data_IF_872563927439
#
_entry.id   IF_872563927439
#
_cell.length_a   1.000
_cell.length_b   1.000
_cell.length_c   1.000
_cell.angle_alpha   90.00
_cell.angle_beta   90.00
_cell.angle_gamma   90.00
#
_symmetry.space_group_name_H-M   'P 1'
#
loop_
_entity.id
_entity.type
_entity.pdbx_description
1 polymer ?
#
# COMPACT_ATOMS: atom_id res chain seq x y z
N UNK A 1 11.38 -3.94 0.64
CA UNK A 1 12.57 -3.51 1.10
C UNK A 1 12.94 -1.98 1.45
N UNK A 2 13.88 -1.79 2.48
CA UNK A 2 13.92 -0.68 2.90
C UNK A 2 15.61 -0.52 3.29
N UNK A 3 15.75 0.89 2.02
CA UNK A 3 17.10 1.23 2.04
C UNK A 3 17.14 2.57 2.90
N UNK A 4 16.48 3.04 3.91
CA UNK A 4 16.68 4.23 4.74
C UNK A 4 17.42 4.03 5.68
N UNK A 5 17.75 2.59 6.40
CA UNK A 5 18.42 2.27 7.69
C UNK A 5 19.98 1.85 7.13
N UNK A 6 19.42 0.92 5.88
CA UNK A 6 20.67 0.29 4.86
C UNK A 6 21.21 0.86 4.09
N UNK A 7 22.07 1.33 3.73
CA UNK A 7 22.52 2.15 2.91
C UNK A 7 23.84 1.57 2.23
N UNK A 8 24.15 0.14 2.86
CA UNK A 8 25.46 -0.62 2.39
C UNK A 8 24.98 -1.35 1.33
N UNK A 9 25.44 -1.27 -0.04
CA UNK A 9 25.64 -2.60 -1.20
C UNK A 9 24.60 -3.38 -1.03
N UNK A 10 26.06 -4.31 -0.42
CA UNK A 10 26.04 -5.87 0.49
C UNK A 10 24.57 -5.96 1.06
N UNK A 11 24.12 -5.34 1.92
CA UNK A 11 23.03 -5.25 2.49
C UNK A 11 21.43 -5.16 1.78
N UNK A 12 21.54 -4.01 0.91
CA UNK A 12 20.96 -3.63 -0.10
C UNK A 12 20.51 -4.98 -1.20
N UNK A 13 21.53 -5.86 -1.53
CA UNK A 13 21.56 -7.10 -2.13
C UNK A 13 21.20 -8.08 -1.50
N UNK A 14 21.46 -8.05 -0.26
CA UNK A 14 20.39 -9.56 0.69
C UNK A 14 19.21 -8.88 0.69
N UNK A 15 18.99 -7.93 1.01
CA UNK A 15 17.53 -7.59 0.93
C UNK A 15 16.42 -8.00 -0.33
N UNK A 16 17.91 -7.66 -1.05
CA UNK A 16 16.90 -8.15 -2.63
C UNK A 16 16.66 -9.53 -3.14
N UNK A 17 17.37 -10.14 -2.55
CA UNK A 17 17.66 -11.61 -2.66
C UNK A 17 16.59 -12.66 -1.64
N UNK A 18 16.32 -11.81 -0.45
CA UNK A 18 15.96 -12.60 0.10
C UNK A 18 14.37 -12.15 -0.12
N UNK A 19 13.70 -10.96 -0.72
CA UNK A 19 12.48 -10.74 -1.19
C UNK A 19 12.14 -11.36 -2.10
N UNK A 20 12.94 -12.16 -3.46
CA UNK A 20 12.53 -12.83 -4.52
C UNK A 20 12.56 -14.05 -3.69
N UNK A 21 13.05 -14.15 -2.91
CA UNK A 21 13.18 -15.81 -2.08
C UNK A 21 11.67 -15.82 -1.35
N UNK A 22 10.65 -14.70 -0.47
CA UNK A 22 9.63 -14.64 -0.06
C UNK A 22 8.33 -14.43 -1.38
N UNK A 23 8.98 -13.77 -2.36
CA UNK A 23 7.98 -13.65 -3.60
C UNK A 23 7.50 -15.29 -3.80
N UNK A 24 8.63 -16.09 -4.59
CA UNK A 24 8.54 -17.41 -4.57
C UNK A 24 7.79 -18.35 -3.64
N UNK A 25 7.97 -17.95 -2.69
CA UNK A 25 7.45 -19.22 -1.09
C UNK A 25 5.74 -18.50 -1.21
N UNK A 26 5.42 -17.29 -1.24
CA UNK A 26 4.07 -16.82 -1.17
C UNK A 26 3.17 -17.32 -2.57
N UNK A 27 4.14 -17.28 -3.75
CA UNK A 27 3.30 -18.24 -4.87
C UNK A 27 3.34 -19.39 -4.49
N UNK A 28 4.27 -20.75 -4.19
CA UNK A 28 3.83 -21.29 -3.90
C UNK A 28 2.74 -21.94 -2.83
N UNK A 29 2.79 -21.14 -1.83
CA UNK A 29 1.73 -20.78 -1.19
C UNK A 29 0.01 -20.63 -1.48
N UNK A 30 0.16 -20.07 -2.23
CA UNK A 30 -0.88 -19.17 -3.34
C UNK A 30 -1.47 -18.55 -2.09
N UNK A 31 -0.45 -17.53 -2.15
CA UNK A 31 -1.17 -16.31 -0.80
C UNK A 31 -0.65 -14.80 -1.55
N UNK A 32 -1.31 -13.69 -1.51
CA UNK A 32 -1.11 -12.10 -2.11
C UNK A 32 0.17 -11.79 -0.95
N UNK A 33 0.48 -10.94 -1.30
CA UNK A 33 2.12 -10.37 -0.29
C UNK A 33 1.70 -8.87 -0.05
N UNK A 34 2.07 -8.29 1.07
CA UNK A 34 1.98 -6.73 1.70
C UNK A 34 3.18 -6.21 1.69
N UNK A 35 3.84 -5.58 0.35
CA UNK A 35 5.05 -5.14 0.25
C UNK A 35 5.47 -4.29 1.31
N UNK A 36 6.45 -3.99 1.88
CA UNK A 36 7.22 -2.45 2.33
C UNK A 36 8.05 -2.37 1.59
N UNK A 37 8.12 -0.79 0.96
CA UNK A 37 9.17 -0.06 0.17
C UNK A 37 9.28 1.43 1.01
N UNK A 38 10.83 1.48 0.97
CA UNK A 38 11.48 2.99 1.76
C UNK A 38 12.47 3.24 1.25
N UNK A 39 12.88 4.27 0.59
CA UNK A 39 13.88 4.69 0.29
C UNK A 39 14.36 3.50 -1.11
N UNK A 40 13.54 2.77 -1.95
CA UNK A 40 14.17 1.57 -2.68
C UNK A 40 12.93 1.41 -3.75
N UNK A 41 12.35 2.55 -4.37
CA UNK A 41 11.44 2.31 -5.17
C UNK A 41 11.22 1.74 -6.46
N UNK A 42 12.76 2.17 -7.22
CA UNK A 42 13.47 1.40 -8.57
C UNK A 42 13.81 -0.34 -8.55
N UNK A 43 14.40 -0.75 -7.19
CA UNK A 43 14.55 -2.17 -7.26
C UNK A 43 13.09 -2.61 -6.76
N UNK A 44 12.14 -1.81 -6.01
CA UNK A 44 11.01 -2.82 -5.71
C UNK A 44 10.48 -2.96 -6.96
N UNK A 45 9.91 -1.43 -7.83
CA UNK A 45 9.11 -1.83 -8.91
C UNK A 45 9.86 -3.34 -10.01
N UNK A 46 11.31 -3.16 -10.33
CA UNK A 46 11.69 -3.98 -11.04
C UNK A 46 11.33 -5.41 -10.79
N UNK A 47 11.26 -5.56 -8.74
CA UNK A 47 11.17 -6.56 -8.81
C UNK A 47 9.50 -7.27 -8.83
N UNK A 48 9.13 -6.61 -8.54
CA UNK A 48 7.14 -6.59 -8.64
C UNK A 48 6.92 -6.72 -10.11
N UNK A 49 7.59 -6.24 -11.01
CA UNK A 49 7.44 -6.25 -12.19
C UNK A 49 7.61 -7.68 -12.84
N UNK A 50 8.56 -8.44 -12.68
CA UNK A 50 8.74 -9.79 -12.31
C UNK A 50 8.00 -10.88 -11.66
N UNK A 51 7.49 -10.06 -10.67
CA UNK A 51 6.10 -10.82 -9.54
C UNK A 51 4.73 -11.00 -9.87
N UNK A 52 4.53 -9.97 -11.24
CA UNK A 52 3.56 -9.89 -12.03
C UNK A 52 3.56 -11.10 -13.02
N UNK A 53 4.27 -11.11 -13.63
CA UNK A 53 4.67 -11.87 -14.58
C UNK A 53 4.43 -13.73 -14.30
N UNK A 54 5.18 -13.87 -13.18
CA UNK A 54 4.73 -15.17 -12.23
C UNK A 54 3.36 -14.95 -11.37
N UNK A 55 2.41 -14.29 -11.55
CA UNK A 55 1.21 -13.99 -10.80
C UNK A 55 1.28 -14.08 -9.83
N UNK A 56 1.83 -13.31 -8.63
CA UNK A 56 1.63 -12.92 -7.92
C UNK A 56 0.92 -11.45 -7.52
N UNK A 57 -0.14 -12.03 -6.62
CA UNK A 57 -1.29 -10.49 -6.27
C UNK A 57 -0.46 -10.41 -4.74
N UNK A 58 -0.94 -8.63 -4.83
CA UNK A 58 0.03 -8.04 -3.47
C UNK A 58 -0.66 -6.60 -3.32
N UNK A 59 0.07 -6.14 -2.69
CA UNK A 59 -0.44 -4.22 -2.18
C UNK A 59 0.87 -3.95 -1.38
N UNK A 60 0.90 -2.54 -2.10
CA UNK A 60 2.03 -1.56 -1.85
C UNK A 60 1.55 -0.82 -0.44
N UNK A 61 2.38 -1.44 0.67
CA UNK A 61 1.47 -0.58 1.68
C UNK A 61 2.49 0.68 1.92
N UNK A 62 1.44 1.20 2.64
CA UNK A 62 2.24 2.47 2.99
C UNK A 62 2.69 3.21 2.15
N UNK A 63 1.86 3.55 1.16
CA UNK A 63 2.60 3.91 -0.45
C UNK A 63 2.76 5.44 0.05
N UNK A 64 3.72 5.68 -0.38
CA UNK A 64 4.55 7.29 -0.62
C UNK A 64 5.52 7.83 -1.56
N UNK A 65 5.08 6.76 -3.15
CA UNK A 65 6.08 7.19 -3.86
C UNK A 65 5.04 8.42 -5.11
N UNK A 66 5.11 8.27 -6.23
CA UNK A 66 4.97 9.22 -7.00
C UNK A 66 3.54 8.56 -7.78
N UNK A 67 2.62 9.36 -7.84
CA UNK A 67 0.87 9.12 -8.28
C UNK A 67 1.42 7.94 -9.86
N UNK A 68 2.40 8.29 -10.41
CA UNK A 68 2.45 7.70 -12.05
C UNK A 68 3.40 6.45 -11.58
N UNK A 69 4.36 6.03 -10.57
CA UNK A 69 4.46 4.88 -9.92
C UNK A 69 3.50 3.96 -9.44
N UNK A 70 2.56 4.79 -9.21
CA UNK A 70 1.14 3.87 -8.34
C UNK A 70 -0.08 3.42 -9.68
N UNK A 71 0.47 4.04 -10.39
CA UNK A 71 -0.47 3.96 -11.58
C UNK A 71 -0.07 2.47 -12.57
N UNK A 72 1.50 2.50 -12.57
CA UNK A 72 2.33 1.60 -13.18
C UNK A 72 1.59 -0.13 -12.05
N UNK A 73 1.67 0.26 -11.06
CA UNK A 73 1.44 -0.88 -9.80
C UNK A 73 0.52 -0.72 -10.10
N UNK A 74 -0.69 -0.51 -10.06
CA UNK A 74 -2.27 -0.72 -10.61
C UNK A 74 -2.65 -1.26 -12.20
N UNK A 75 -1.53 -0.61 -13.19
CA UNK A 75 -1.51 -1.30 -14.23
C UNK A 75 -1.71 -2.82 -14.34
N UNK A 76 -0.07 -3.53 -13.28
CA UNK A 76 -0.08 -4.73 -12.76
C UNK A 76 -1.03 -5.02 -12.28
N UNK A 77 -2.54 -4.97 -11.57
CA UNK A 77 -2.90 -5.79 -10.81
C UNK A 77 -2.70 -5.57 -9.11
N UNK A 78 -1.90 -4.33 -8.88
CA UNK A 78 -1.33 -4.25 -7.44
C UNK A 78 -2.12 -3.67 -6.84
N UNK A 79 -2.56 -3.74 -5.79
CA UNK A 79 -3.38 -2.77 -4.64
C UNK A 79 -2.29 -1.55 -4.28
N UNK A 80 -2.98 -0.32 -3.93
CA UNK A 80 -2.03 0.45 -2.74
C UNK A 80 -2.74 0.48 -1.98
N UNK A 81 -1.75 0.40 -0.84
CA UNK A 81 -2.29 0.79 0.86
C UNK A 81 -2.38 2.12 1.19
N UNK A 82 -3.55 2.77 1.28
CA UNK A 82 -3.81 3.74 1.83
C UNK A 82 -3.94 4.07 3.58
N UNK A 83 -2.91 4.40 4.24
CA UNK A 83 -3.48 4.60 6.15
C UNK A 83 -3.36 6.30 6.33
N UNK A 84 -3.46 6.44 7.58
CA UNK A 84 -3.50 7.72 8.25
C UNK A 84 -2.49 8.78 7.23
N UNK A 85 -1.57 8.41 6.98
CA UNK A 85 -0.48 9.43 6.26
C UNK A 85 -1.51 10.81 5.27
N UNK A 86 -2.35 10.02 4.60
CA UNK A 86 -3.38 10.46 3.61
C UNK A 86 -3.96 11.60 4.59
N UNK A 87 -4.38 12.05 5.87
CA UNK A 87 -5.10 13.02 6.20
C UNK A 87 -3.88 14.09 6.70
N UNK A 88 -2.25 13.93 6.31
CA UNK A 88 -1.51 14.89 7.01
C UNK A 88 -1.05 15.89 6.01
N UNK A 89 -1.14 16.99 6.58
CA UNK A 89 -0.96 18.40 5.89
C UNK A 89 0.23 18.72 5.03
N UNK A 90 1.01 17.55 4.88
CA UNK A 90 2.03 17.58 4.22
C UNK A 90 2.29 16.37 3.43
N UNK A 91 0.83 15.38 2.70
CA UNK A 91 0.78 14.46 2.51
C UNK A 91 0.67 14.57 0.77
N UNK A 92 1.30 15.34 0.13
CA UNK A 92 0.87 16.14 -1.39
C UNK A 92 1.05 15.04 -2.22
N UNK A 93 2.21 14.70 -2.62
CA UNK A 93 2.03 13.41 -3.42
C UNK A 93 0.87 12.19 -3.07
N UNK A 94 0.55 11.68 -2.06
CA UNK A 94 -0.46 10.61 -1.73
C UNK A 94 -1.65 10.93 -2.14
N UNK A 95 -2.03 12.75 -1.81
CA UNK A 95 -3.15 13.22 -2.09
C UNK A 95 -3.78 12.85 -3.40
N UNK A 96 -2.51 13.31 -4.64
CA UNK A 96 -2.63 13.27 -5.63
C UNK A 96 -2.84 11.91 -6.45
N UNK A 97 -1.81 11.01 -5.62
CA UNK A 97 -1.77 9.31 -6.01
C UNK A 97 -3.03 8.85 -5.90
N UNK A 98 -4.24 9.41 -4.36
CA UNK A 98 -5.38 8.94 -4.23
C UNK A 98 -6.22 9.45 -5.14
N UNK A 99 -5.96 10.97 -5.83
CA UNK A 99 -6.55 11.58 -6.52
C UNK A 99 -7.45 10.87 -7.91
N UNK A 100 -5.75 10.63 -8.80
CA UNK A 100 -5.79 10.20 -9.82
C UNK A 100 -6.24 8.62 -9.84
N UNK A 101 -5.47 7.27 -9.02
CA UNK A 101 -5.62 5.95 -9.41
C UNK A 101 -7.74 5.80 -8.65
N UNK A 102 -8.10 4.40 -9.64
CA UNK A 102 -9.33 4.47 -8.87
C UNK A 102 -9.52 3.99 -7.34
N UNK A 103 -10.95 4.03 -7.06
CA UNK A 103 -11.17 3.83 -5.56
C UNK A 103 -10.83 1.97 -5.72
N UNK A 104 -11.48 1.12 -7.16
CA UNK A 104 -11.24 -0.28 -6.89
C UNK A 104 -9.86 -0.31 -6.78
N UNK A 105 -8.79 0.06 -6.74
CA UNK A 105 -7.37 0.10 -6.50
C UNK A 105 -6.97 0.04 -5.07
N UNK A 106 -7.63 0.29 -4.46
CA UNK A 106 -7.28 1.21 -2.97
C UNK A 106 -7.64 -0.24 -1.91
N UNK A 107 -6.81 -0.40 -1.12
CA UNK A 107 -7.42 -1.02 0.59
C UNK A 107 -6.64 0.03 1.68
N UNK A 108 -7.48 0.07 2.82
CA UNK A 108 -7.27 0.20 3.51
C UNK A 108 -6.09 -0.32 4.68
N UNK A 109 -5.46 0.78 5.32
CA UNK A 109 -4.76 0.50 6.75
C UNK A 109 -4.22 1.60 7.74
N UNK A 110 -3.76 0.52 8.90
CA UNK A 110 -3.27 1.36 9.93
C UNK A 110 -1.89 1.93 9.62
N UNK A 111 -0.68 1.28 9.30
CA UNK A 111 0.54 1.02 10.12
C UNK A 111 0.76 0.88 11.39
N UNK A 112 -0.52 0.82 12.34
CA UNK A 112 -0.80 0.65 14.22
C UNK A 112 0.72 0.02 14.64
N UNK A 113 1.21 0.66 15.32
CA UNK A 113 0.98 1.60 16.16
C UNK A 113 1.43 2.89 16.00
N UNK A 114 1.92 2.84 14.59
CA UNK A 114 2.45 4.64 14.04
C UNK A 114 1.40 4.80 13.28
N UNK A 115 1.86 6.46 12.65
CA UNK A 115 1.12 7.37 11.93
C UNK A 115 -0.80 7.65 12.03
N UNK A 116 -0.99 7.68 12.72
CA UNK A 116 -2.59 8.21 12.82
C UNK A 116 -2.93 9.12 12.46
N UNK A 117 -3.97 9.25 12.03
CA UNK A 117 -4.64 9.87 11.35
C UNK A 117 -4.59 11.66 11.91
N UNK A 118 -4.47 12.87 11.51
CA UNK A 118 -5.53 13.83 11.95
C UNK A 118 -7.04 13.68 12.11
N UNK A 119 -6.98 14.06 13.44
CA UNK A 119 -6.80 15.06 14.27
C UNK A 119 -5.94 14.26 15.41
N UNK A 120 -5.45 12.81 15.38
CA UNK A 120 -4.92 12.16 16.59
C UNK A 120 -3.42 11.89 16.07
N UNK A 121 -3.13 12.67 15.10
CA UNK A 121 -1.18 12.47 14.86
C UNK A 121 -0.61 12.93 16.44
N UNK A 122 0.41 12.10 16.52
CA UNK A 122 1.29 12.27 17.61
C UNK A 122 1.10 11.28 18.64
N UNK A 123 -0.23 10.43 18.43
CA UNK A 123 -0.54 9.41 19.03
C UNK A 123 -0.55 7.84 18.89
N UNK A 124 -0.76 6.93 19.72
CA UNK A 124 -0.90 5.61 19.54
C UNK A 124 -1.85 5.53 18.65
N UNK A 125 -1.88 5.18 17.24
CA UNK A 125 -2.78 4.51 16.06
C UNK A 125 -3.57 2.69 16.28
N UNK A 126 -4.55 2.71 16.11
CA UNK A 126 -5.24 1.41 15.72
C UNK A 126 -6.38 1.87 14.90
N UNK A 127 -6.96 -0.02 14.71
CA UNK A 127 -7.81 0.48 13.39
C UNK A 127 -8.99 1.16 13.80
N UNK A 128 -9.55 1.80 15.53
CA UNK A 128 -10.63 2.84 14.99
C UNK A 128 -10.58 4.15 14.47
N UNK A 129 -9.21 4.57 14.12
CA UNK A 129 -8.54 5.71 13.67
C UNK A 129 -8.92 5.07 11.89
N UNK A 130 -9.56 4.26 11.08
CA UNK A 130 -9.54 4.49 9.60
C UNK A 130 -10.75 5.23 9.10
N UNK A 131 -12.13 5.33 9.66
CA UNK A 131 -12.64 6.27 9.41
C UNK A 131 -12.35 7.80 8.66
N UNK A 132 -11.17 8.10 10.05
CA UNK A 132 -10.84 9.08 9.20
C UNK A 132 -9.92 9.45 8.13
N UNK A 133 -9.36 8.45 7.47
CA UNK A 133 -8.82 7.76 6.09
C UNK A 133 -10.28 7.68 5.27
N UNK A 134 -10.80 6.99 5.55
CA UNK A 134 -12.16 7.09 4.86
C UNK A 134 -13.10 8.23 4.47
N UNK A 135 -12.88 9.59 5.15
CA UNK A 135 -13.69 10.54 5.13
C UNK A 135 -12.60 11.22 4.18
N UNK A 136 -11.25 11.27 4.53
CA UNK A 136 -10.08 11.87 3.82
C UNK A 136 -10.31 11.87 2.12
N UNK A 137 -10.43 9.90 1.90
CA UNK A 137 -10.87 9.59 0.94
C UNK A 137 -11.27 9.67 -0.34
N UNK A 138 -13.14 10.01 0.53
CA UNK A 138 -14.53 10.40 -0.02
C UNK A 138 -14.28 11.63 -0.49
N UNK A 139 -13.72 12.83 0.51
CA UNK A 139 -13.33 14.34 0.01
C UNK A 139 -12.26 14.76 -1.14
N UNK A 140 -11.15 13.78 -0.78
CA UNK A 140 -10.29 13.61 -2.43
C UNK A 140 -11.19 13.19 -3.59
N UNK A 141 -12.02 12.24 -3.29
CA UNK A 141 -12.92 11.91 -4.76
C UNK A 141 -13.93 12.47 -4.85
N UNK A 142 -14.74 13.31 -3.80
CA UNK A 142 -15.72 14.01 -3.93
C UNK A 142 -16.90 12.58 -4.53
N UNK A 143 -16.87 11.55 -3.49
CA UNK A 143 -18.27 10.97 -3.22
C UNK A 143 -18.54 10.44 -1.78
N UNK A 144 -19.21 9.46 -1.66
CA UNK A 144 -19.57 9.25 -0.32
C UNK A 144 -18.33 8.72 0.53
N UNK A 145 -18.85 8.71 2.06
CA UNK A 145 -17.76 7.55 2.64
C UNK A 145 -18.52 6.42 2.82
N UNK A 146 -19.83 5.86 2.62
CA UNK A 146 -19.94 4.68 2.53
C UNK A 146 -19.71 3.52 1.35
N UNK A 147 -19.54 4.62 0.17
CA UNK A 147 -19.10 4.13 -0.97
C UNK A 147 -17.60 4.04 -0.90
N UNK A 148 -16.65 4.57 -0.22
CA UNK A 148 -15.12 4.69 -0.17
C UNK A 148 -15.46 3.28 0.91
N UNK A 149 -16.34 3.53 1.96
CA UNK A 149 -15.69 2.16 3.04
C UNK A 149 -16.10 0.57 2.58
N UNK A 150 -17.28 0.49 1.69
CA UNK A 150 -17.90 -0.64 1.13
C UNK A 150 -16.75 -0.86 -0.14
N UNK A 151 -16.60 0.10 -1.11
CA UNK A 151 -15.41 -0.53 -2.58
C UNK A 151 -14.07 -0.64 -1.87
N UNK A 152 -13.49 -0.26 -0.85
CA UNK A 152 -12.32 -0.34 -0.34
C UNK A 152 -12.01 -2.03 0.57
N UNK A 153 -13.18 -2.24 1.20
CA UNK A 153 -13.69 -4.01 1.94
C UNK A 153 -14.13 -4.23 0.79
N UNK A 154 -14.73 -4.72 -0.26
CA UNK A 154 -14.78 -5.11 -1.35
C UNK A 154 -13.21 -5.66 -1.96
N UNK A 155 -12.23 -4.70 -2.62
CA UNK A 155 -11.07 -5.03 -2.53
C UNK A 155 -9.42 -5.65 -1.67
N UNK A 156 -10.09 -5.30 -0.41
CA UNK A 156 -9.37 -6.21 0.69
C UNK A 156 -9.84 -7.77 0.69
N UNK A 157 -11.06 -8.16 0.40
CA UNK A 157 -11.21 -9.29 -0.01
C UNK A 157 -11.14 -10.20 -1.11
N UNK A 158 -11.32 -9.29 -1.87
CA UNK A 158 -10.39 -9.37 -3.57
C UNK A 158 -8.87 -10.02 -3.14
N UNK A 159 -7.95 -8.76 -2.57
CA UNK A 159 -6.79 -9.40 -2.15
C UNK A 159 -6.62 -10.67 -0.99
N UNK A 160 -7.49 -10.79 -0.69
CA UNK A 160 -6.86 -11.49 0.93
C UNK A 160 -8.25 -12.92 0.77
N UNK A 161 -8.43 -13.23 -0.90
CA UNK A 161 -9.89 -14.23 -0.87
C UNK A 161 -10.40 -15.29 -0.10
N UNK A 162 -8.66 -15.99 1.03
CA UNK A 162 -8.94 -16.96 1.84
C UNK A 162 -9.44 -16.34 2.99
N UNK A 163 -9.79 -15.13 3.09
CA UNK A 163 -10.10 -14.77 5.09
C UNK A 163 -12.42 -14.43 4.43
N UNK A 164 -12.45 -15.38 5.44
CA UNK A 164 -13.81 -15.46 5.20
C UNK A 164 -14.55 -14.05 5.12
N UNK A 165 -15.65 -13.62 4.68
CA UNK A 165 -16.68 -12.49 4.53
C UNK A 165 -17.41 -12.38 6.05
#
# INVERSE_FOLDING_TARGET
LDYYWDKEPEIQAKQRYWFVRQLALAQQADLPVIIHSRDAAEDTMKIMEKAYEDGIKGVIHCYSYSPEMAQEYVKMGYFIGVGGVVTFKNARKLVQTVEEIPLSAIVLETDCPYMAPEPHRGTRNDSRNIPYVIEKIAKIKGISAEEVEETTRENAFALFSKVPR
#
